data_IF_687737131240
#
_entry.id   IF_687737131240
#
_cell.length_a   1.000
_cell.length_b   1.000
_cell.length_c   1.000
_cell.angle_alpha   90.00
_cell.angle_beta   90.00
_cell.angle_gamma   90.00
#
_symmetry.space_group_name_H-M   'P 1'
#
loop_
_entity.id
_entity.type
_entity.pdbx_description
1 polymer ?
#
# COMPACT_ATOMS: atom_id res chain seq x y z
N UNK A 1 4.13 -16.97 -6.68
CA UNK A 1 3.93 -17.60 -5.90
C UNK A 1 4.64 -16.27 -4.33
N UNK A 2 3.72 -16.02 -3.50
CA UNK A 2 3.83 -15.11 -2.52
C UNK A 2 4.03 -15.54 -1.24
N UNK A 3 4.09 -15.10 -0.22
CA UNK A 3 4.67 -15.39 1.19
C UNK A 3 3.21 -15.76 1.81
N UNK A 4 2.31 -15.03 0.83
CA UNK A 4 0.87 -15.51 1.68
C UNK A 4 0.15 -17.14 0.93
N UNK A 5 0.56 -17.04 -0.77
CA UNK A 5 0.22 -17.97 -1.74
C UNK A 5 1.41 -19.36 -0.35
N UNK A 6 2.20 -19.42 -0.60
CA UNK A 6 3.28 -20.28 0.73
C UNK A 6 2.73 -20.72 2.43
N UNK A 7 2.17 -19.36 2.62
CA UNK A 7 1.61 -19.75 4.21
C UNK A 7 0.07 -20.79 3.89
N UNK A 8 -0.91 -20.41 2.83
CA UNK A 8 -2.06 -21.07 2.89
C UNK A 8 -1.69 -22.38 2.05
N UNK A 9 -0.55 -22.96 1.69
CA UNK A 9 -0.39 -23.73 1.02
C UNK A 9 -0.14 -24.89 1.91
N UNK A 10 0.95 -24.35 3.35
CA UNK A 10 1.71 -25.17 4.40
C UNK A 10 0.12 -25.54 5.27
N UNK A 11 -0.54 -24.28 5.41
CA UNK A 11 -1.98 -24.59 6.06
C UNK A 11 -3.20 -25.59 5.63
N UNK A 12 -3.23 -25.66 4.29
CA UNK A 12 -4.08 -26.41 3.68
C UNK A 12 -3.82 -28.09 4.00
N UNK A 13 -2.32 -27.82 3.68
CA UNK A 13 -1.34 -29.19 3.95
C UNK A 13 -1.49 -29.86 5.46
N UNK A 14 -1.79 -28.63 6.46
CA UNK A 14 -1.89 -29.75 7.73
C UNK A 14 -3.03 -29.56 8.13
N UNK A 15 -4.09 -29.42 7.21
CA UNK A 15 -5.80 -29.31 7.61
C UNK A 15 -6.49 -28.32 8.02
N UNK A 16 -5.56 -27.10 7.58
CA UNK A 16 -6.71 -25.73 8.24
C UNK A 16 -6.53 -24.86 7.21
N UNK A 17 -7.37 -25.06 5.91
CA UNK A 17 -7.36 -24.34 4.77
C UNK A 17 -7.89 -23.26 5.22
N UNK A 18 -8.83 -23.05 5.97
CA UNK A 18 -9.52 -21.84 5.92
C UNK A 18 -9.09 -20.85 7.72
N UNK A 19 -8.02 -21.33 7.59
CA UNK A 19 -6.95 -20.76 8.37
C UNK A 19 -7.09 -19.26 8.31
N UNK A 20 -7.54 -18.09 9.69
CA UNK A 20 -6.77 -16.51 8.79
C UNK A 20 -5.73 -16.17 8.60
N UNK A 21 -5.01 -15.48 8.10
CA UNK A 21 -3.65 -15.17 7.85
C UNK A 21 -3.77 -13.60 8.95
N UNK A 22 -2.90 -13.04 9.05
CA UNK A 22 -3.06 -12.06 10.09
C UNK A 22 -1.47 -11.39 9.86
N UNK A 23 -1.25 -10.25 10.08
CA UNK A 23 -0.13 -9.29 10.03
C UNK A 23 0.04 -8.31 11.20
N UNK A 24 0.73 -8.88 12.72
CA UNK A 24 0.43 -8.36 14.00
C UNK A 24 1.91 -7.39 14.28
N UNK A 25 2.65 -7.72 13.40
CA UNK A 25 3.58 -6.45 13.45
C UNK A 25 4.10 -6.22 11.83
N UNK A 26 3.82 -4.84 11.58
CA UNK A 26 4.48 -4.49 9.88
C UNK A 26 5.07 -2.85 9.89
N UNK A 27 6.28 -2.79 9.74
CA UNK A 27 6.70 -1.27 9.67
C UNK A 27 8.42 -1.49 9.05
N UNK A 28 8.63 -0.56 8.54
CA UNK A 28 10.15 -0.43 8.46
C UNK A 28 11.16 -0.22 8.89
N UNK A 29 12.15 -0.76 8.97
CA UNK A 29 13.39 -1.07 10.09
C UNK A 29 14.29 -0.37 8.88
N UNK A 30 15.63 1.12 9.27
CA UNK A 30 16.29 1.45 9.31
C UNK A 30 17.53 0.59 9.72
N UNK A 31 18.94 0.02 9.58
CA UNK A 31 19.42 -0.37 10.08
C UNK A 31 20.46 0.26 10.85
N UNK A 32 20.93 2.25 10.40
CA UNK A 32 21.73 2.84 10.45
C UNK A 32 20.10 4.17 10.50
N UNK A 33 20.01 4.11 12.27
CA UNK A 33 18.81 5.50 12.27
C UNK A 33 19.30 6.79 12.09
N UNK A 34 20.84 7.08 11.01
CA UNK A 34 21.03 8.41 10.74
C UNK A 34 20.62 8.47 9.26
N UNK A 35 20.55 6.99 8.42
CA UNK A 35 20.09 6.76 7.12
C UNK A 35 18.46 6.68 6.93
N UNK A 36 17.33 7.72 8.26
CA UNK A 36 16.02 7.36 8.39
C UNK A 36 15.76 8.42 7.16
N UNK A 37 15.18 8.46 6.43
CA UNK A 37 14.61 8.71 5.45
C UNK A 37 13.02 9.07 5.46
N UNK A 38 12.00 10.50 6.15
CA UNK A 38 10.54 10.65 6.03
C UNK A 38 9.86 9.99 4.61
N UNK A 39 10.43 10.42 3.74
CA UNK A 39 9.96 9.95 2.08
C UNK A 39 9.64 8.67 2.26
N UNK A 40 10.83 8.21 2.54
CA UNK A 40 11.16 6.93 2.08
C UNK A 40 9.78 6.13 3.50
N UNK A 41 9.94 6.24 4.35
CA UNK A 41 9.28 5.68 5.29
C UNK A 41 7.76 5.80 5.20
N UNK A 42 7.24 6.75 4.33
CA UNK A 42 5.96 7.00 3.95
C UNK A 42 5.51 6.52 2.94
N UNK A 43 6.46 6.23 1.65
CA UNK A 43 6.30 5.27 0.73
C UNK A 43 6.39 3.98 1.38
N UNK A 44 6.95 3.29 2.01
CA UNK A 44 7.00 1.89 2.23
C UNK A 44 5.60 1.75 3.20
N UNK A 45 5.72 2.58 3.89
CA UNK A 45 3.93 2.53 5.05
C UNK A 45 2.87 1.96 3.69
N UNK A 46 2.61 2.82 3.06
CA UNK A 46 1.76 2.83 1.50
C UNK A 46 1.95 1.29 1.20
N UNK A 47 3.17 0.91 0.56
CA UNK A 47 3.44 -0.33 0.04
C UNK A 47 3.24 -1.48 1.06
N UNK A 48 3.61 -1.22 2.03
CA UNK A 48 3.30 -2.17 3.19
C UNK A 48 2.10 -2.78 3.54
N UNK A 49 1.55 -1.66 4.17
CA UNK A 49 -0.28 -1.87 3.66
C UNK A 49 -1.34 -2.54 2.85
N UNK A 50 -0.68 -1.59 1.61
CA UNK A 50 -1.48 -2.40 0.58
C UNK A 50 -1.34 -3.89 -0.03
N UNK A 51 0.15 -3.95 0.18
CA UNK A 51 0.40 -5.38 0.08
C UNK A 51 0.11 -6.42 1.20
N UNK A 52 0.12 -5.96 2.46
CA UNK A 52 -0.84 -6.93 3.45
C UNK A 52 -2.12 -7.33 3.00
N UNK A 53 -2.90 -6.07 2.92
CA UNK A 53 -4.29 -6.19 2.97
C UNK A 53 -4.43 -6.87 1.06
N UNK A 54 -3.77 -6.99 -0.14
CA UNK A 54 -4.35 -6.87 -1.37
C UNK A 54 -3.66 -8.66 -1.03
N UNK A 55 -3.01 -9.25 -0.55
CA UNK A 55 -2.86 -10.05 -0.29
C UNK A 55 -3.69 -11.47 0.44
N UNK A 56 -4.64 -10.75 1.01
CA UNK A 56 -5.91 -11.24 2.01
C UNK A 56 -5.15 -11.66 3.13
N UNK A 57 -4.34 -10.36 3.89
CA UNK A 57 -4.32 -10.57 5.56
C UNK A 57 -5.66 -10.13 5.88
N UNK A 58 -6.54 -10.49 7.21
CA UNK A 58 -7.53 -10.24 7.48
C UNK A 58 -7.59 -9.13 8.74
N UNK A 59 -6.34 -8.81 9.38
CA UNK A 59 -5.63 -7.46 10.43
C UNK A 59 -4.08 -7.49 9.71
N UNK A 60 -4.22 -6.04 9.44
CA UNK A 60 -2.71 -5.57 9.18
C UNK A 60 -2.45 -4.86 11.07
N UNK A 61 -1.19 -4.76 11.01
CA UNK A 61 -1.22 -4.03 12.93
C UNK A 61 0.43 -3.23 12.12
N UNK A 62 -0.15 -1.90 11.66
CA UNK A 62 1.62 -1.29 11.80
C UNK A 62 2.21 -1.03 12.87
N UNK A 63 3.27 -0.99 13.23
CA UNK A 63 3.87 -0.51 14.00
C UNK A 63 5.35 0.16 13.55
N UNK A 64 5.35 1.91 14.49
CA UNK A 64 5.02 1.89 15.09
C UNK A 64 3.97 3.22 15.31
N UNK A 65 2.85 3.43 15.54
CA UNK A 65 2.19 4.89 15.73
C UNK A 65 2.78 6.28 16.55
N UNK A 66 3.03 5.74 17.97
CA UNK A 66 3.31 6.94 18.74
C UNK A 66 4.45 7.37 18.96
N UNK A 67 5.48 7.97 19.83
CA UNK A 67 6.66 8.31 19.96
C UNK A 67 7.72 7.40 19.99
N UNK A 68 8.54 6.70 19.16
CA UNK A 68 9.67 6.28 19.49
C UNK A 68 10.72 6.09 18.30
N UNK A 69 12.31 6.45 18.57
CA UNK A 69 13.14 6.36 17.83
C UNK A 69 14.28 5.12 18.15
N UNK A 70 14.49 4.67 16.60
CA UNK A 70 16.07 4.21 16.48
C UNK A 70 15.68 3.14 15.79
N UNK A 71 15.47 1.60 15.24
CA UNK A 71 16.02 1.24 14.04
C UNK A 71 14.37 0.73 13.30
N UNK A 72 13.18 1.18 14.05
CA UNK A 72 12.33 1.71 13.84
C UNK A 72 11.38 2.92 14.01
N UNK A 73 11.77 4.09 13.40
CA UNK A 73 11.27 5.51 13.52
C UNK A 73 9.88 5.60 13.80
N UNK A 74 9.20 5.74 14.41
CA UNK A 74 8.04 6.19 14.72
C UNK A 74 7.19 6.80 13.60
N UNK A 75 5.74 6.59 13.56
CA UNK A 75 5.38 8.10 12.83
C UNK A 75 4.63 9.23 13.58
N UNK A 76 5.14 9.67 14.65
CA UNK A 76 5.01 11.21 15.09
C UNK A 76 6.32 11.28 15.67
N UNK A 77 6.52 12.61 15.83
CA UNK A 77 7.64 12.88 16.16
C UNK A 77 8.03 13.40 17.84
N UNK A 78 8.63 13.84 18.40
CA UNK A 78 9.07 13.96 20.06
C UNK A 78 8.07 15.06 20.28
N UNK A 79 7.40 15.78 19.73
CA UNK A 79 6.53 17.02 19.93
C UNK A 79 5.22 16.67 19.52
N UNK A 80 5.11 15.32 19.19
CA UNK A 80 3.20 14.85 19.01
C UNK A 80 3.13 15.50 17.20
N UNK A 81 3.96 15.73 16.32
CA UNK A 81 3.63 16.44 15.12
C UNK A 81 3.55 14.75 14.29
N UNK A 82 2.49 14.46 13.53
CA UNK A 82 2.91 13.61 12.34
C UNK A 82 3.92 13.58 11.51
N UNK A 83 4.63 13.06 11.50
CA UNK A 83 5.42 12.37 9.84
C UNK A 83 4.98 12.20 8.82
N UNK A 84 5.92 12.11 7.62
CA UNK A 84 4.96 12.22 6.47
C UNK A 84 4.49 10.52 6.33
N UNK A 85 4.83 9.80 7.48
CA UNK A 85 4.49 7.96 7.17
C UNK A 85 2.80 7.87 7.64
N UNK A 86 2.88 8.96 8.83
CA UNK A 86 1.69 9.40 9.84
C UNK A 86 0.49 9.35 8.70
N UNK A 87 0.34 10.32 7.60
CA UNK A 87 -0.32 10.55 6.70
C UNK A 87 -0.35 10.05 6.19
N UNK A 88 0.88 8.98 5.30
CA UNK A 88 0.10 7.71 4.59
C UNK A 88 -0.50 6.94 5.19
N UNK A 89 -0.11 6.11 6.21
CA UNK A 89 -1.26 5.61 7.23
C UNK A 89 -2.17 6.40 7.22
N UNK A 90 -2.76 7.75 7.58
CA UNK A 90 -4.23 7.66 7.15
C UNK A 90 -4.56 8.02 6.11
N UNK A 91 -4.24 8.07 5.28
CA UNK A 91 -4.90 7.97 3.57
C UNK A 91 -4.41 6.35 3.34
N UNK A 92 -3.85 5.77 3.88
CA UNK A 92 -4.29 4.33 3.48
C UNK A 92 -5.61 3.80 3.48
N UNK A 93 -5.47 3.87 5.03
CA UNK A 93 -6.54 3.52 5.68
C UNK A 93 -7.69 3.92 5.65
N UNK A 94 -7.59 5.51 5.39
CA UNK A 94 -9.56 5.74 5.19
C UNK A 94 -9.65 5.21 3.42
N UNK A 95 -8.54 5.46 2.28
CA UNK A 95 -8.71 4.76 0.85
C UNK A 95 -9.42 3.77 1.00
N UNK A 96 -8.49 2.69 1.73
CA UNK A 96 -9.00 0.94 1.66
C UNK A 96 -9.82 0.42 3.11
N UNK A 97 -10.93 1.63 3.81
CA UNK A 97 -11.38 1.11 4.94
C UNK A 97 -12.87 0.40 4.16
N UNK A 98 -13.11 -1.21 4.73
CA UNK A 98 -14.58 -1.30 4.31
C UNK A 98 -14.05 -2.14 2.77
N UNK A 99 -13.10 -2.28 2.27
CA UNK A 99 -12.49 -3.54 0.82
C UNK A 99 -13.20 -4.33 1.35
N UNK A 100 -14.21 -5.12 0.63
CA UNK A 100 -14.21 -6.88 0.20
C UNK A 100 -13.76 -7.48 -0.30
N UNK A 101 -12.71 -7.08 -1.79
CA UNK A 101 -12.24 -7.96 -2.50
C UNK A 101 -10.94 -6.99 -2.80
N UNK A 102 -9.73 -8.01 -3.29
CA UNK A 102 -8.60 -7.11 -2.81
C UNK A 102 -7.63 -8.33 -3.98
N UNK A 103 -7.36 -8.29 -5.41
CA UNK A 103 -6.37 -8.74 -6.06
C UNK A 103 -5.09 -7.36 -6.30
N UNK A 104 -4.37 -8.77 -6.70
CA UNK A 104 -2.80 -8.15 -7.55
C UNK A 104 -3.24 -7.61 -8.80
N UNK A 105 -2.68 -6.43 -9.07
CA UNK A 105 -2.86 -5.67 -9.93
C UNK A 105 -1.45 -6.28 -11.05
N UNK A 106 -1.67 -6.63 -11.88
CA UNK A 106 -0.39 -6.97 -13.36
C UNK A 106 -0.39 -5.97 -14.24
N UNK A 107 0.87 -5.28 -14.50
CA UNK A 107 1.10 -4.83 -15.72
C UNK A 107 1.38 -5.20 -16.58
N UNK A 108 1.86 -4.89 -18.37
CA UNK A 108 3.02 -5.64 -19.18
C UNK A 108 3.82 -4.95 -18.95
N UNK A 109 4.07 -3.72 -18.33
CA UNK A 109 5.73 -3.58 -17.78
C UNK A 109 5.98 -4.11 -16.30
N UNK A 110 7.19 -4.87 -16.29
CA UNK A 110 7.43 -5.39 -14.93
C UNK A 110 7.86 -4.38 -13.99
N UNK A 111 8.39 -2.79 -14.20
CA UNK A 111 8.60 -2.17 -13.20
C UNK A 111 7.19 -1.39 -12.12
N UNK A 112 6.14 -1.98 -12.62
CA UNK A 112 4.84 -1.23 -12.28
C UNK A 112 4.23 -2.53 -11.65
N UNK A 113 3.41 -1.91 -10.22
CA UNK A 113 3.26 -2.84 -9.44
C UNK A 113 1.85 -2.14 -8.80
N UNK A 114 0.95 -3.48 -8.45
CA UNK A 114 -0.09 -2.43 -7.94
C UNK A 114 -1.05 -3.47 -7.15
N UNK A 115 -2.10 -2.79 -6.45
CA UNK A 115 -3.53 -3.78 -5.89
C UNK A 115 -4.58 -2.93 -6.22
N UNK A 116 -5.92 -3.98 -6.81
CA UNK A 116 -6.91 -3.39 -7.11
C UNK A 116 -7.70 -3.75 -5.91
N UNK A 117 -8.41 -2.76 -5.27
CA UNK A 117 -9.31 -2.73 -3.96
C UNK A 117 -10.85 -2.63 -4.38
N UNK A 118 -11.44 -3.48 -4.22
CA UNK A 118 -13.18 -2.86 -4.55
C UNK A 118 -14.27 -2.72 -3.06
N UNK A 119 -15.02 -2.28 -3.06
CA UNK A 119 -15.62 -1.28 -1.67
C UNK A 119 -17.25 -1.40 -3.04
N UNK A 120 -18.06 -1.75 -2.17
CA UNK A 120 -19.80 -1.57 -2.89
C UNK A 120 -19.45 -1.35 -4.60
N UNK A 121 -19.22 -2.13 -4.97
CA UNK A 121 -18.99 -2.29 -6.57
C UNK A 121 -17.66 -0.77 -7.24
N UNK A 122 -17.10 -0.25 -6.69
CA UNK A 122 -16.38 0.72 -7.25
C UNK A 122 -14.92 0.01 -6.27
N UNK A 123 -13.92 0.34 -7.44
CA UNK A 123 -12.73 0.47 -7.39
C UNK A 123 -11.53 1.45 -6.87
N UNK A 124 -10.66 0.98 -6.46
CA UNK A 124 -9.54 1.86 -5.97
C UNK A 124 -8.35 0.91 -5.95
N UNK A 125 -7.54 1.71 -7.16
CA UNK A 125 -6.22 0.82 -6.84
C UNK A 125 -4.77 1.36 -6.26
N UNK A 126 -4.21 0.97 -5.93
CA UNK A 126 -2.98 1.10 -4.97
C UNK A 126 -1.74 0.88 -5.75
N UNK A 127 -0.99 1.89 -6.59
CA UNK A 127 0.28 1.71 -7.93
C UNK A 127 1.28 2.59 -7.15
N UNK A 128 2.15 1.56 -8.01
CA UNK A 128 3.80 2.54 -7.67
C UNK A 128 4.67 1.34 -9.03
N UNK A 129 5.90 2.16 -9.23
CA UNK A 129 6.56 1.43 -9.89
C UNK A 129 8.05 1.85 -9.30
N UNK A 130 9.31 0.54 -9.75
CA UNK A 130 10.37 0.84 -9.00
C UNK A 130 11.62 1.81 -10.19
N UNK A 131 10.75 2.36 -11.00
CA UNK A 131 11.40 3.36 -11.82
C UNK A 131 10.41 3.97 -12.26
N UNK A 132 10.70 5.40 -12.93
CA UNK A 132 9.75 6.22 -13.29
C UNK A 132 9.06 5.63 -14.63
N UNK A 133 7.50 5.02 -14.98
CA UNK A 133 7.24 4.67 -15.96
C UNK A 133 5.81 5.23 -15.91
N UNK A 134 5.25 5.33 -17.38
CA UNK A 134 4.08 5.66 -17.95
C UNK A 134 3.14 4.36 -18.14
N UNK A 135 2.03 4.23 -17.34
CA UNK A 135 1.22 3.33 -17.90
C UNK A 135 -0.32 3.05 -18.34
N UNK A 136 -0.64 2.43 -18.87
CA UNK A 136 -2.54 2.07 -18.58
C UNK A 136 -2.88 1.57 -17.70
N UNK A 137 -4.20 1.83 -17.14
CA UNK A 137 -5.35 1.18 -15.75
C UNK A 137 -5.87 0.42 -16.73
N UNK A 138 -6.57 0.62 -17.29
CA UNK A 138 -7.80 0.32 -18.16
C UNK A 138 -7.75 0.46 -19.69
N UNK A 139 -8.26 -0.13 -20.75
CA UNK A 139 -8.10 0.27 -22.35
C UNK A 139 -9.25 1.32 -22.33
N UNK A 140 -8.48 2.54 -23.09
CA UNK A 140 -9.20 3.86 -22.99
C UNK A 140 -8.88 4.72 -22.21
N UNK A 141 -10.07 5.71 -22.30
CA UNK A 141 -9.25 7.24 -21.50
C UNK A 141 -10.38 7.74 -20.80
N UNK A 142 -10.63 7.15 -19.84
CA UNK A 142 -11.24 7.36 -18.68
C UNK A 142 -10.74 8.35 -17.56
N UNK A 143 -11.52 9.32 -16.73
CA UNK A 143 -11.38 10.34 -15.87
C UNK A 143 -10.95 9.50 -14.49
N UNK A 144 -9.84 9.89 -14.22
CA UNK A 144 -9.71 9.37 -12.55
C UNK A 144 -9.53 10.43 -12.04
N UNK A 145 -9.53 10.06 -10.49
CA UNK A 145 -9.24 10.82 -9.25
C UNK A 145 -7.77 10.47 -8.56
N UNK A 146 -6.67 10.67 -8.89
CA UNK A 146 -5.50 10.18 -8.33
C UNK A 146 -5.16 10.84 -7.09
N UNK A 147 -4.72 10.34 -6.10
CA UNK A 147 -4.97 10.51 -4.33
C UNK A 147 -3.15 10.19 -4.02
N UNK A 148 -2.33 11.03 -3.94
CA UNK A 148 -1.08 10.87 -3.40
C UNK A 148 -0.63 10.29 -2.27
N UNK A 149 0.35 10.02 -1.38
CA UNK A 149 0.50 9.14 -0.21
C UNK A 149 -0.06 10.37 1.13
N UNK A 150 0.04 11.50 0.67
CA UNK A 150 -0.37 12.91 1.83
C UNK A 150 -1.60 12.77 1.74
N UNK A 151 -2.59 12.54 0.80
CA UNK A 151 -3.82 12.93 0.66
C UNK A 151 -4.31 14.24 -0.18
N UNK A 152 -3.31 14.61 -0.55
CA UNK A 152 -3.30 15.48 -2.29
C UNK A 152 -4.19 14.82 -3.25
N UNK A 153 -5.01 15.30 -3.60
CA UNK A 153 -5.92 14.78 -5.05
C UNK A 153 -5.35 15.65 -6.33
N UNK A 154 -5.85 14.86 -7.74
CA UNK A 154 -5.30 15.72 -8.36
C UNK A 154 -6.18 14.79 -9.42
N UNK A 155 -6.42 15.29 -10.57
CA UNK A 155 -7.23 14.60 -12.24
C UNK A 155 -6.66 13.89 -12.84
N UNK A 156 -6.29 12.94 -13.73
CA UNK A 156 -5.79 11.95 -14.33
C UNK A 156 -6.39 11.69 -15.60
N UNK A 157 -5.81 10.62 -16.11
CA UNK A 157 -6.00 9.78 -17.02
C UNK A 157 -6.06 8.30 -17.25
N UNK A 158 -6.72 7.35 -17.13
CA UNK A 158 -6.58 5.67 -16.64
C UNK A 158 -5.44 5.11 -18.18
N UNK A 159 -5.81 5.29 -18.93
CA UNK A 159 -4.86 4.94 -20.23
C UNK A 159 -3.31 5.64 -20.30
N UNK A 160 -3.20 6.49 -19.77
CA UNK A 160 -1.50 7.67 -19.15
C UNK A 160 -1.50 8.35 -17.94
N UNK A 161 -0.89 6.99 -17.19
CA UNK A 161 -0.82 7.45 -15.47
C UNK A 161 1.03 7.32 -15.43
N UNK A 162 0.89 8.76 -14.76
CA UNK A 162 2.70 8.59 -14.45
C UNK A 162 2.74 7.54 -12.71
N UNK A 163 3.58 6.61 -13.35
CA UNK A 163 3.98 5.95 -11.77
C UNK A 163 5.41 6.59 -11.69
N UNK A 164 5.94 6.17 -10.33
CA UNK A 164 7.43 5.92 -9.68
C UNK A 164 7.58 5.46 -8.34
N UNK A 165 8.32 5.62 -7.80
CA UNK A 165 8.28 4.75 -6.48
C UNK A 165 7.24 5.23 -5.24
N UNK A 166 7.11 6.56 -5.63
CA UNK A 166 6.40 6.70 -4.12
C UNK A 166 4.76 6.51 -4.83
N UNK A 167 3.80 5.97 -3.91
CA UNK A 167 2.75 5.06 -4.20
C UNK A 167 1.33 6.25 -4.67
N UNK A 168 0.40 5.98 -5.74
CA UNK A 168 -0.27 6.92 -5.59
C UNK A 168 -2.13 6.09 -5.12
N UNK A 169 -3.39 6.20 -4.91
CA UNK A 169 -4.21 5.71 -5.11
C UNK A 169 -5.04 6.39 -6.52
N UNK A 170 -5.56 5.18 -6.97
CA UNK A 170 -6.19 5.76 -8.55
C UNK A 170 -8.13 5.50 -8.13
N UNK A 171 -8.61 5.85 -8.63
CA UNK A 171 -10.23 5.42 -8.59
C UNK A 171 -10.75 6.15 -9.74
N UNK A 172 -11.45 5.25 -10.40
CA UNK A 172 -11.91 5.61 -11.59
C UNK A 172 -13.59 6.06 -11.40
N UNK A 173 -14.01 7.48 -11.91
CA UNK A 173 -15.16 8.26 -11.53
C UNK A 173 -16.10 7.39 -12.84
#
# INVERSE_FOLDING_TARGET
>A
MTVVDWLRQNLAEAGMPNMPIEVWEVGYGWDTPETYDEVAHAEDTVKLLATAAGEGSRRVVYVRYGYKEGRMPSMMSPTGTMRPAALAYRTTTRLLAGVTQAERFTFENPAAWGYRFTRDGRDTYVLWATAPVTVSLVAGDQPVTITDRQGNTSTGNSGSLALGVSPIFVQID
#
